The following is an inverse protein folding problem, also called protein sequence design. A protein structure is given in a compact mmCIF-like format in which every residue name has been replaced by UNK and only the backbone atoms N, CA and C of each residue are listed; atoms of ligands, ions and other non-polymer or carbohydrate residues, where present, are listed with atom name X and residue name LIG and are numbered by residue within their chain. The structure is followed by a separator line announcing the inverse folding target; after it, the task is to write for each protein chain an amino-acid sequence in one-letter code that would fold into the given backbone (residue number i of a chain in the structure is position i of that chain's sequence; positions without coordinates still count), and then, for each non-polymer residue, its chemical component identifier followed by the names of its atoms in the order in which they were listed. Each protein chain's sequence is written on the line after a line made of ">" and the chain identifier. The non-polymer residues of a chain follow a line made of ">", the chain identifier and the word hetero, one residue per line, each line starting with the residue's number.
data_IF_346655705690
#
_entry.id   IF_346655705690
#
_cell.length_a   1.000
_cell.length_b   1.000
_cell.length_c   1.000
_cell.angle_alpha   90.00
_cell.angle_beta   90.00
_cell.angle_gamma   90.00
#
_symmetry.space_group_name_H-M   'P 1'
#
loop_
_entity.id
_entity.type
_entity.pdbx_description
1 polymer ?
#
# COMPACT_ATOMS: atom_id res chain seq x y z
N UNK A 1 -10.22 -12.76 29.43
CA UNK A 1 -8.77 -13.16 28.51
C UNK A 1 -9.53 -12.94 27.14
N UNK A 2 -9.90 -11.92 26.22
CA UNK A 2 -10.30 -11.84 24.88
C UNK A 2 -9.52 -12.82 23.99
N UNK A 3 -10.32 -14.15 23.68
CA UNK A 3 -9.72 -15.08 22.79
C UNK A 3 -9.94 -14.29 21.60
N UNK A 4 -9.12 -13.75 21.00
CA UNK A 4 -9.02 -13.01 19.30
C UNK A 4 -8.94 -13.85 18.16
N UNK A 5 -10.02 -14.11 17.52
CA UNK A 5 -10.27 -15.32 16.56
C UNK A 5 -9.40 -15.79 15.80
N UNK A 6 -9.38 -17.47 15.38
CA UNK A 6 -8.32 -17.83 14.40
C UNK A 6 -8.97 -17.69 13.43
N UNK A 7 -9.83 -17.01 13.12
CA UNK A 7 -10.52 -16.79 11.88
C UNK A 7 -10.57 -15.00 10.91
N UNK A 8 -9.93 -14.47 11.09
CA UNK A 8 -10.22 -12.88 10.70
C UNK A 8 -9.44 -12.11 9.26
N UNK A 9 -9.38 -13.34 8.27
CA UNK A 9 -8.42 -13.41 7.55
C UNK A 9 -9.94 -12.64 5.77
N UNK A 10 -10.83 -11.98 6.27
CA UNK A 10 -12.03 -11.38 5.55
C UNK A 10 -12.30 -10.20 5.45
N UNK A 11 -11.78 -9.20 6.89
CA UNK A 11 -11.89 -8.16 6.95
C UNK A 11 -10.38 -7.27 7.02
N UNK A 12 -9.20 -8.65 7.57
CA UNK A 12 -8.05 -8.20 7.41
C UNK A 12 -7.91 -7.53 6.00
N UNK A 13 -7.61 -5.96 6.33
CA UNK A 13 -7.06 -4.99 5.56
C UNK A 13 -5.23 -5.06 5.04
N UNK A 14 -4.89 -6.06 4.56
CA UNK A 14 -3.80 -7.14 4.40
C UNK A 14 -2.27 -6.12 4.59
N UNK A 15 -2.46 -5.07 3.83
CA UNK A 15 -1.58 -3.98 3.75
C UNK A 15 -1.32 -3.38 4.83
N UNK A 16 -0.53 -2.86 5.60
CA UNK A 16 -0.11 -1.23 6.25
C UNK A 16 0.99 -0.86 6.23
N UNK A 17 1.03 0.44 6.55
CA UNK A 17 1.77 1.49 6.05
C UNK A 17 1.99 2.47 7.51
N UNK A 18 3.96 2.45 7.33
CA UNK A 18 4.28 3.22 9.23
C UNK A 18 4.98 3.84 8.21
N UNK A 19 4.92 5.47 8.47
CA UNK A 19 6.15 6.40 8.23
C UNK A 19 6.98 6.43 9.22
N UNK A 20 8.33 5.99 8.84
CA UNK A 20 9.52 6.49 9.74
C UNK A 20 10.63 7.15 9.22
N UNK A 21 10.69 8.37 9.90
CA UNK A 21 11.24 9.42 9.61
C UNK A 21 10.70 10.08 8.32
N UNK A 22 11.59 9.64 7.10
CA UNK A 22 11.25 10.43 5.64
C UNK A 22 11.36 9.07 5.02
N UNK A 23 11.09 8.34 5.41
CA UNK A 23 10.67 7.24 5.04
C UNK A 23 9.02 6.10 5.23
N UNK A 24 9.03 5.61 4.06
CA UNK A 24 7.59 5.01 4.75
C UNK A 24 7.84 3.36 4.04
N UNK A 25 7.21 2.67 5.10
CA UNK A 25 7.00 0.84 5.32
C UNK A 25 5.78 0.65 4.87
N UNK A 26 5.72 -0.21 4.10
CA UNK A 26 4.80 -0.88 4.42
C UNK A 26 4.50 -2.44 3.96
N UNK A 27 4.09 -3.07 5.10
CA UNK A 27 3.78 -4.25 5.50
C UNK A 27 2.34 -4.75 4.35
N UNK A 28 2.78 -6.43 4.84
CA UNK A 28 1.93 -6.80 3.99
C UNK A 28 1.69 -8.04 5.05
N UNK A 29 0.74 -8.56 5.90
CA UNK A 29 0.61 -9.71 7.36
C UNK A 29 1.68 -9.56 8.45
N UNK A 30 1.86 -8.22 8.25
CA UNK A 30 2.92 -7.44 9.63
C UNK A 30 4.08 -7.87 8.67
N UNK A 31 4.38 -8.39 7.56
CA UNK A 31 5.76 -8.23 6.79
C UNK A 31 6.18 -7.64 6.38
N UNK A 32 7.31 -7.01 6.42
CA UNK A 32 8.17 -5.89 5.69
C UNK A 32 8.01 -5.90 4.19
N UNK A 33 7.57 -5.16 3.32
CA UNK A 33 7.35 -5.74 1.62
C UNK A 33 7.93 -4.81 0.97
N UNK A 34 7.98 -3.68 1.59
CA UNK A 34 8.51 -1.92 0.53
C UNK A 34 8.82 -1.51 1.52
N UNK A 35 10.15 -0.21 1.35
CA UNK A 35 10.31 0.68 1.96
C UNK A 35 10.46 1.44 0.75
N UNK A 36 9.62 2.71 1.07
CA UNK A 36 9.85 4.06 -0.05
C UNK A 36 10.45 5.17 0.32
N UNK A 37 11.26 6.10 -0.07
CA UNK A 37 12.34 7.00 -0.03
C UNK A 37 12.02 8.14 -0.83
N UNK A 38 12.21 9.15 -0.06
CA UNK A 38 12.35 10.72 -0.57
C UNK A 38 11.06 10.88 -1.54
N UNK A 39 11.13 11.31 -2.52
CA UNK A 39 10.04 11.55 -3.35
C UNK A 39 9.18 10.44 -3.85
N UNK A 40 9.31 9.04 -3.73
CA UNK A 40 8.42 7.95 -3.54
C UNK A 40 7.75 8.00 -2.38
N UNK A 41 8.52 8.54 -1.27
CA UNK A 41 7.25 8.26 0.27
C UNK A 41 6.14 9.58 -0.25
N UNK A 42 6.78 10.76 -0.94
CA UNK A 42 6.05 11.96 -0.54
C UNK A 42 4.64 11.50 -1.37
N UNK A 43 5.04 11.25 -2.46
CA UNK A 43 3.82 10.54 -3.92
C UNK A 43 3.33 9.57 -3.23
N UNK A 44 3.13 8.86 -2.46
CA UNK A 44 2.83 7.56 -1.64
C UNK A 44 1.92 8.44 -0.47
N UNK A 45 2.53 9.37 0.27
CA UNK A 45 1.38 9.76 1.27
C UNK A 45 0.65 10.75 0.73
N UNK A 46 0.64 11.43 -0.23
CA UNK A 46 0.00 12.44 -1.45
C UNK A 46 -1.34 11.56 -1.99
N UNK A 47 -1.11 10.28 -1.79
CA UNK A 47 -2.24 9.41 -3.06
C UNK A 47 -2.85 8.40 -1.53
N UNK A 48 -2.33 8.33 -0.56
CA UNK A 48 -2.73 7.52 1.13
C UNK A 48 -3.27 8.32 1.56
N UNK A 49 -3.01 9.98 1.58
CA UNK A 49 -4.21 10.49 2.29
C UNK A 49 -5.61 10.90 1.75
N UNK A 50 -5.68 11.01 0.05
CA UNK A 50 -6.58 11.01 -0.31
C UNK A 50 -7.84 10.10 -0.50
N UNK A 51 -7.11 8.95 -0.37
CA UNK A 51 -7.57 7.57 -0.07
C UNK A 51 -8.16 7.21 0.61
N UNK A 52 -9.42 6.22 0.44
CA UNK A 52 -10.62 5.83 1.17
C UNK A 52 -9.91 4.45 1.88
N UNK A 53 -10.48 3.25 2.38
CA UNK A 53 -9.43 2.34 3.14
C UNK A 53 -9.42 1.38 1.90
N UNK A 54 -10.39 1.47 1.32
CA UNK A 54 -10.62 0.48 0.15
C UNK A 54 -9.20 0.93 -1.23
N UNK A 55 -9.13 1.85 -1.14
CA UNK A 55 -8.14 2.73 -2.14
C UNK A 55 -6.90 2.41 -1.61
N UNK A 56 -6.73 2.60 -0.82
CA UNK A 56 -5.44 3.06 0.33
C UNK A 56 -4.53 1.36 0.07
N UNK A 57 -5.50 0.42 0.44
CA UNK A 57 -5.32 -1.32 -0.20
C UNK A 57 -4.74 -1.56 -1.39
N UNK A 58 -5.52 -0.79 -2.55
CA UNK A 58 -5.27 -0.68 -3.98
C UNK A 58 -3.83 0.19 -3.79
N UNK A 59 -4.07 0.89 -3.52
CA UNK A 59 -2.39 2.34 -4.11
C UNK A 59 -1.46 0.65 -3.02
N UNK A 60 -1.15 0.72 -1.49
CA UNK A 60 0.31 0.10 -1.32
C UNK A 60 0.22 -1.57 -2.25
N UNK A 61 -0.69 -1.84 -2.74
CA UNK A 61 -0.84 -3.47 -3.73
C UNK A 61 -0.03 -2.81 -4.86
N UNK A 62 -0.46 -1.38 -5.34
CA UNK A 62 0.13 -1.67 -6.49
C UNK A 62 1.76 -1.00 -6.36
N UNK A 63 2.27 -0.50 -5.49
CA UNK A 63 3.56 -0.58 -5.03
C UNK A 63 4.44 -1.31 -4.69
N UNK A 64 3.63 -2.43 -4.02
CA UNK A 64 4.63 -3.67 -3.82
C UNK A 64 4.66 -4.42 -5.02
N UNK A 65 4.04 -4.10 -5.75
CA UNK A 65 3.76 -5.27 -7.20
C UNK A 65 3.36 -6.42 -7.64
N UNK A 66 2.68 -6.65 -6.34
CA UNK A 66 1.67 -7.83 -6.00
C UNK A 66 0.64 -7.66 -7.36
N UNK A 67 0.30 -6.45 -7.78
CA UNK A 67 -0.65 -6.50 -8.77
C UNK A 67 -0.33 -6.00 -10.05
N UNK A 68 1.05 -6.09 -10.43
CA UNK A 68 2.15 -5.76 -11.88
C UNK A 68 1.34 -6.55 -13.00
N UNK A 69 0.63 -7.13 -12.88
CA UNK A 69 0.04 -7.64 -13.85
C UNK A 69 -1.52 -7.31 -14.82
N UNK A 70 -0.88 -5.94 -15.36
CA UNK A 70 -1.83 -5.80 -16.51
C UNK A 70 -2.97 -4.22 -16.31
N UNK A 71 -1.87 -3.37 -16.29
CA UNK A 71 -2.11 -1.64 -16.88
C UNK A 71 -0.77 -1.08 -17.31
N UNK A 72 0.02 -1.39 -18.17
CA UNK A 72 0.99 -0.98 -18.68
C UNK A 72 0.37 -0.40 -20.29
N UNK A 73 -0.85 -0.02 -20.32
CA UNK A 73 -1.46 1.04 -21.18
C UNK A 73 -2.47 2.30 -21.38
N UNK A 74 -1.68 3.12 -20.20
CA UNK A 74 -2.57 4.34 -20.48
C UNK A 74 -1.45 5.80 -20.06
N UNK A 75 -0.49 6.26 -20.60
CA UNK A 75 -0.71 7.93 -20.84
C UNK A 75 0.91 7.62 -21.47
N UNK A 76 1.08 7.67 -22.68
CA UNK A 76 1.78 8.76 -23.53
C UNK A 76 0.71 9.62 -24.53
N UNK A 77 0.66 10.79 -23.63
CA UNK A 77 0.02 11.86 -24.89
C UNK A 77 1.31 12.51 -24.84
N UNK A 78 2.03 12.43 -26.35
CA UNK A 78 3.11 12.98 -27.11
C UNK A 78 1.92 13.65 -27.83
N UNK A 79 2.62 15.42 -28.30
CA UNK A 79 1.52 15.88 -28.93
C UNK A 79 1.49 15.81 -29.92
#
# INVERSE_FOLDING_TARGET
>A
MKRIDQRGALNDEPFSWKQVGYEIHIFWHSKLVTVLRKERAMKFLEQITLADGKEAQLIMAKITGNFRRGNERARRKAY
#
